data_IF_259610513367
#
_entry.id   IF_259610513367
#
_cell.length_a   1.000
_cell.length_b   1.000
_cell.length_c   1.000
_cell.angle_alpha   90.00
_cell.angle_beta   90.00
_cell.angle_gamma   90.00
#
_symmetry.space_group_name_H-M   'P 1'
#
loop_
_entity.id
_entity.type
_entity.pdbx_description
1 polymer ?
#
# COMPACT_ATOMS: atom_id res chain seq x y z
N UNK A 1 -18.27 3.63 32.77
CA UNK A 1 -18.19 3.42 30.80
C UNK A 1 -17.46 1.89 30.86
N UNK A 2 -16.09 2.22 31.09
CA UNK A 2 -15.06 1.39 30.59
C UNK A 2 -15.38 -0.49 31.39
N UNK A 3 -16.44 -0.35 32.55
CA UNK A 3 -16.57 -1.60 32.92
C UNK A 3 -18.06 -2.47 31.84
N UNK A 4 -18.31 -1.87 31.01
CA UNK A 4 -19.46 -2.10 30.32
C UNK A 4 -18.98 -3.14 29.26
N UNK A 5 -17.75 -3.32 28.53
CA UNK A 5 -17.19 -3.68 27.73
C UNK A 5 -15.80 -4.98 28.12
N UNK A 6 -15.96 -5.17 29.34
CA UNK A 6 -14.85 -6.51 29.50
C UNK A 6 -16.21 -7.46 29.26
N UNK A 7 -15.45 -8.93 28.70
CA UNK A 7 -16.73 -9.76 29.03
C UNK A 7 -17.22 -10.56 30.17
N UNK A 8 -17.68 -11.15 30.80
CA UNK A 8 -18.42 -11.41 31.93
C UNK A 8 -16.97 -12.09 32.70
N UNK A 9 -16.24 -11.98 32.49
CA UNK A 9 -15.02 -12.76 33.34
C UNK A 9 -13.98 -11.63 33.88
N UNK A 10 -14.27 -9.94 32.83
CA UNK A 10 -13.58 -9.37 33.11
C UNK A 10 -12.33 -8.97 32.51
N UNK A 11 -12.12 -9.81 31.10
CA UNK A 11 -10.95 -9.66 30.10
C UNK A 11 -11.15 -8.69 28.78
N UNK A 12 -9.98 -8.79 28.20
CA UNK A 12 -10.27 -7.80 26.70
C UNK A 12 -11.02 -8.38 25.94
N UNK A 13 -12.13 -8.34 25.20
CA UNK A 13 -13.00 -8.40 24.61
C UNK A 13 -11.96 -9.74 23.08
N UNK A 14 -12.99 -10.66 22.46
CA UNK A 14 -12.25 -11.50 21.43
C UNK A 14 -12.53 -11.15 20.37
N UNK A 15 -11.87 -11.07 19.92
CA UNK A 15 -11.97 -10.99 18.05
C UNK A 15 -12.66 -11.94 17.66
N UNK A 16 -14.24 -11.87 17.66
CA UNK A 16 -15.22 -12.89 17.00
C UNK A 16 -15.13 -13.22 15.61
N UNK A 17 -14.11 -13.98 15.08
CA UNK A 17 -14.44 -14.57 13.76
C UNK A 17 -13.33 -14.20 12.95
N UNK A 18 -12.14 -13.53 13.67
CA UNK A 18 -10.95 -12.91 13.80
C UNK A 18 -11.34 -11.29 12.31
N UNK A 19 -12.65 -11.15 12.63
CA UNK A 19 -13.20 -9.90 11.83
C UNK A 19 -12.27 -8.42 11.38
N UNK A 20 -11.72 -8.46 12.84
CA UNK A 20 -11.00 -6.41 12.86
C UNK A 20 -9.29 -7.57 12.27
N UNK A 21 -8.94 -8.76 11.97
CA UNK A 21 -8.05 -9.34 11.18
C UNK A 21 -8.23 -9.07 10.26
N UNK A 22 -8.92 -9.94 9.48
CA UNK A 22 -9.82 -9.42 7.80
C UNK A 22 -9.67 -8.34 7.38
N UNK A 23 -10.38 -7.19 8.08
CA UNK A 23 -10.70 -5.69 7.65
C UNK A 23 -8.97 -5.25 8.02
N UNK A 24 -7.98 -5.31 8.39
CA UNK A 24 -6.56 -5.00 8.26
C UNK A 24 -5.77 -5.84 7.04
N UNK A 25 -6.02 -6.82 7.30
CA UNK A 25 -5.80 -7.73 5.98
C UNK A 25 -6.35 -6.92 4.64
N UNK A 26 -7.34 -6.94 4.53
CA UNK A 26 -8.06 -6.49 3.17
C UNK A 26 -7.59 -5.04 3.06
N UNK A 27 -7.31 -4.18 4.25
CA UNK A 27 -6.58 -3.25 4.03
C UNK A 27 -5.52 -2.63 3.25
N UNK A 28 -4.76 -3.90 3.86
CA UNK A 28 -3.46 -3.74 3.45
C UNK A 28 -3.29 -4.39 1.68
N UNK A 29 -4.11 -5.51 1.18
CA UNK A 29 -4.16 -5.71 -0.11
C UNK A 29 -5.12 -4.62 -0.39
N UNK A 30 -5.92 -3.53 -0.57
CA UNK A 30 -6.45 -2.90 -0.75
C UNK A 30 -5.60 -1.11 -1.19
N UNK A 31 -4.08 -1.42 -0.13
CA UNK A 31 -3.28 -0.70 -0.37
C UNK A 31 -2.18 -0.69 -1.38
N UNK A 32 -1.96 -1.38 -1.25
CA UNK A 32 -1.01 -2.18 -2.64
C UNK A 32 -1.44 -2.64 -3.52
N UNK A 33 -2.53 -3.18 -3.83
CA UNK A 33 -3.34 -3.90 -5.27
C UNK A 33 -3.44 -2.93 -6.06
N UNK A 34 -3.85 -1.59 -6.00
CA UNK A 34 -3.89 -0.76 -7.33
C UNK A 34 -2.82 -0.52 -7.82
N UNK A 35 -1.94 0.20 -6.79
CA UNK A 35 -0.25 0.39 -7.45
C UNK A 35 0.14 -1.34 -8.17
N UNK A 36 0.77 -1.88 -7.56
CA UNK A 36 0.79 -3.06 -8.19
C UNK A 36 0.24 -3.75 -9.57
N UNK A 37 -1.33 -3.61 -10.01
CA UNK A 37 -2.10 -3.32 -11.24
C UNK A 37 -1.45 -2.58 -12.17
N UNK A 38 -0.87 -1.29 -11.53
CA UNK A 38 -0.66 -0.15 -12.15
C UNK A 38 0.48 -0.55 -12.89
N UNK A 39 1.72 -0.55 -12.31
CA UNK A 39 2.75 -1.47 -12.40
C UNK A 39 2.63 -2.81 -13.41
N UNK A 40 1.76 -3.57 -13.43
CA UNK A 40 1.80 -4.47 -14.34
C UNK A 40 0.93 -4.68 -15.58
N UNK A 41 0.29 -3.28 -15.73
CA UNK A 41 -0.20 -2.38 -16.90
C UNK A 41 0.60 -2.46 -17.67
N UNK A 42 1.54 -2.61 -17.66
CA UNK A 42 3.13 -2.04 -18.59
C UNK A 42 2.66 -2.01 -20.44
N UNK A 43 2.55 -3.15 -20.69
CA UNK A 43 1.82 -3.33 -22.07
C UNK A 43 0.66 -2.26 -22.88
N UNK A 44 -0.17 -1.67 -21.65
CA UNK A 44 -1.00 -0.90 -22.05
C UNK A 44 -0.41 0.20 -21.98
N UNK A 45 0.60 0.96 -21.17
CA UNK A 45 1.29 2.16 -21.09
C UNK A 45 1.96 2.29 -22.44
N UNK A 46 2.48 0.90 -22.95
CA UNK A 46 3.36 0.98 -23.79
C UNK A 46 2.55 1.34 -24.92
N UNK A 47 1.67 0.25 -25.46
CA UNK A 47 0.30 0.76 -26.69
C UNK A 47 0.30 2.07 -26.91
N UNK A 48 -0.39 2.76 -25.15
CA UNK A 48 -1.06 4.17 -25.53
C UNK A 48 0.45 5.09 -25.77
N UNK A 49 1.77 5.10 -25.74
CA UNK A 49 2.77 5.72 -26.08
C UNK A 49 3.22 5.44 -26.86
N UNK A 50 2.79 4.57 -27.82
CA UNK A 50 3.67 3.73 -29.05
C UNK A 50 3.59 5.26 -30.32
N UNK A 51 4.51 5.05 -30.63
CA UNK A 51 5.07 5.96 -32.31
C UNK A 51 3.55 5.43 -33.31
N UNK A 52 3.11 6.38 -33.49
CA UNK A 52 1.58 5.84 -34.18
C UNK A 52 1.88 6.44 -35.70
N UNK A 53 2.76 6.76 -36.08
CA UNK A 53 3.27 6.77 -37.28
C UNK A 53 3.88 5.72 -37.91
N UNK A 54 4.45 4.18 -36.98
CA UNK A 54 4.82 3.37 -37.33
C UNK A 54 3.69 2.86 -37.70
N UNK A 55 4.01 1.43 -38.81
CA UNK A 55 2.68 0.47 -39.65
C UNK A 55 2.30 -0.01 -38.43
N UNK A 56 0.76 -0.43 -38.66
CA UNK A 56 -0.03 -1.18 -37.91
C UNK A 56 0.68 -2.43 -37.32
N UNK A 57 1.42 -2.80 -38.17
CA UNK A 57 2.15 -4.49 -37.34
C UNK A 57 3.02 -4.01 -37.14
N UNK A 58 3.80 -2.97 -36.57
CA UNK A 58 5.06 -2.96 -35.95
C UNK A 58 4.73 -3.25 -34.52
N UNK A 59 6.19 -4.10 -34.05
CA UNK A 59 5.91 -4.24 -32.46
C UNK A 59 6.52 -3.12 -31.78
N UNK A 60 5.15 -2.65 -31.17
CA UNK A 60 5.78 -1.64 -30.66
C UNK A 60 5.95 -1.68 -28.97
N UNK A 61 6.69 -2.90 -28.99
CA UNK A 61 7.64 -3.26 -27.75
C UNK A 61 9.08 -3.64 -27.99
N UNK A 62 9.36 -3.94 -29.65
CA UNK A 62 10.52 -3.89 -30.13
C UNK A 62 11.17 -2.74 -29.77
N UNK A 63 12.51 -2.93 -28.66
CA UNK A 63 13.31 -1.74 -28.50
C UNK A 63 14.06 -0.67 -29.37
N UNK A 64 14.10 -1.63 -31.18
CA UNK A 64 14.32 -0.55 -32.34
C UNK A 64 12.85 0.42 -32.83
N UNK A 65 11.71 0.12 -31.82
CA UNK A 65 11.09 1.43 -32.68
C UNK A 65 10.18 1.98 -30.91
N UNK A 66 10.58 1.37 -29.84
CA UNK A 66 10.18 2.04 -28.51
C UNK A 66 10.50 3.64 -28.72
N UNK A 67 9.73 4.62 -27.98
CA UNK A 67 9.82 5.81 -27.81
C UNK A 67 10.99 5.97 -26.67
N UNK A 68 11.28 7.60 -26.70
CA UNK A 68 11.65 7.69 -25.23
C UNK A 68 10.97 7.39 -23.83
N UNK A 69 9.29 7.87 -24.54
CA UNK A 69 8.66 7.86 -23.29
C UNK A 69 8.54 6.15 -23.07
N UNK A 70 8.53 5.80 -23.59
CA UNK A 70 8.02 3.85 -23.30
C UNK A 70 9.63 3.52 -22.63
N UNK A 71 10.49 3.88 -23.16
CA UNK A 71 11.33 3.37 -22.21
C UNK A 71 11.84 3.87 -20.99
N UNK A 72 11.33 5.32 -20.70
CA UNK A 72 11.49 5.93 -19.27
C UNK A 72 10.77 6.05 -18.55
N UNK A 73 9.26 5.39 -19.09
CA UNK A 73 8.41 5.25 -18.09
C UNK A 73 8.10 4.97 -16.99
N UNK A 74 8.87 3.61 -16.63
CA UNK A 74 9.13 2.76 -15.28
C UNK A 74 9.88 4.12 -14.25
N UNK A 75 10.97 4.93 -14.80
CA UNK A 75 11.70 5.61 -13.80
C UNK A 75 10.60 6.78 -13.37
N UNK A 76 10.01 7.31 -14.53
CA UNK A 76 9.19 8.42 -14.27
C UNK A 76 7.94 8.04 -13.62
N UNK A 77 7.34 6.89 -13.62
CA UNK A 77 6.25 6.34 -12.67
C UNK A 77 7.11 5.97 -11.42
N UNK A 78 8.21 5.89 -11.17
CA UNK A 78 8.74 5.45 -9.74
C UNK A 78 9.07 6.51 -8.92
N UNK A 79 9.59 7.76 -9.52
CA UNK A 79 9.53 9.35 -8.90
C UNK A 79 8.31 9.91 -8.70
N UNK A 80 7.27 9.88 -9.63
CA UNK A 80 6.26 10.07 -9.40
C UNK A 80 5.60 9.81 -8.35
N UNK A 81 5.66 8.36 -7.79
CA UNK A 81 5.12 7.64 -6.51
C UNK A 81 5.40 7.64 -5.49
N UNK A 82 7.14 7.40 -5.89
CA UNK A 82 7.78 7.30 -4.06
C UNK A 82 7.86 8.18 -3.47
N UNK A 83 8.35 9.77 -4.57
CA UNK A 83 8.65 10.96 -3.57
C UNK A 83 7.37 11.56 -3.29
N UNK A 84 6.07 11.93 -3.88
CA UNK A 84 4.52 12.33 -3.15
C UNK A 84 4.10 11.53 -2.25
N UNK A 85 4.57 9.77 -2.40
CA UNK A 85 4.14 9.21 -1.24
C UNK A 85 4.90 9.62 0.55
N UNK A 86 6.33 9.38 -0.01
CA UNK A 86 6.80 9.93 1.05
C UNK A 86 6.84 11.33 1.72
N UNK A 87 6.57 11.64 1.11
CA UNK A 87 6.27 13.91 1.48
C UNK A 87 4.63 13.51 2.16
N UNK A 88 3.66 12.73 1.56
CA UNK A 88 2.36 12.69 2.27
C UNK A 88 2.49 11.71 3.42
N UNK A 89 3.11 10.96 3.18
CA UNK A 89 3.43 9.94 4.74
C UNK A 89 3.71 10.71 5.83
N UNK A 90 4.76 11.72 5.64
CA UNK A 90 5.37 12.44 6.88
C UNK A 90 4.38 13.87 6.64
N UNK A 91 3.69 14.04 6.10
CA UNK A 91 2.49 14.84 5.97
C UNK A 91 1.67 14.59 7.31
N UNK A 92 0.99 13.39 6.85
CA UNK A 92 0.42 12.49 7.46
C UNK A 92 0.49 12.87 8.74
N UNK A 93 1.42 12.80 9.44
CA UNK A 93 2.21 12.94 10.67
C UNK A 93 1.80 13.92 11.47
N UNK A 94 1.41 15.04 10.62
CA UNK A 94 1.45 16.48 10.73
C UNK A 94 0.08 16.85 10.85
N UNK A 95 -0.79 16.03 10.17
CA UNK A 95 -2.34 16.40 9.91
C UNK A 95 -2.87 15.48 10.50
N UNK A 96 -2.45 14.73 11.45
CA UNK A 96 -3.03 13.50 12.50
C UNK A 96 -3.61 14.86 14.17
N UNK A 97 -3.10 16.32 14.05
CA UNK A 97 -3.11 16.62 14.99
C UNK A 97 -4.73 17.48 14.31
N UNK A 98 -5.24 17.72 13.19
CA UNK A 98 -6.63 18.69 12.74
C UNK A 98 -7.42 17.13 12.13
N UNK A 99 -7.00 16.09 11.72
CA UNK A 99 -7.64 15.32 11.45
C UNK A 99 -7.78 13.98 12.07
N UNK A 100 -9.05 13.35 12.29
CA UNK A 100 -9.18 11.50 12.65
C UNK A 100 -8.28 10.82 11.86
N UNK A 101 -7.73 9.38 12.01
CA UNK A 101 -7.23 8.78 10.96
C UNK A 101 -8.49 8.32 10.39
N UNK A 102 -9.76 8.30 10.77
CA UNK A 102 -11.08 7.76 9.89
C UNK A 102 -11.32 8.87 8.69
N UNK A 103 -10.94 10.07 9.11
CA UNK A 103 -11.31 11.05 8.05
C UNK A 103 -10.15 11.37 7.00
N UNK A 104 -8.84 11.28 7.25
CA UNK A 104 -7.68 10.83 6.85
C UNK A 104 -7.85 10.04 5.72
N UNK A 105 -7.92 8.29 6.11
CA UNK A 105 -8.30 7.32 5.43
C UNK A 105 -9.71 7.61 4.64
N UNK A 106 -10.83 8.21 4.89
CA UNK A 106 -11.83 8.33 3.93
C UNK A 106 -11.40 9.33 2.71
N UNK A 107 -10.87 10.07 2.44
CA UNK A 107 -10.27 11.46 1.88
C UNK A 107 -9.03 10.78 1.49
N UNK A 108 -8.15 10.35 1.43
CA UNK A 108 -7.25 9.03 0.91
C UNK A 108 -7.64 8.23 -0.12
N UNK A 109 -8.75 7.51 0.27
CA UNK A 109 -9.26 6.21 -0.34
C UNK A 109 -10.43 6.83 -1.73
N UNK A 110 -11.03 8.13 -1.20
CA UNK A 110 -11.66 8.68 -2.44
C UNK A 110 -10.88 9.28 -3.47
N UNK A 111 -9.92 10.02 -3.06
CA UNK A 111 -8.74 10.18 -3.84
C UNK A 111 -8.33 9.12 -4.97
N UNK A 112 -8.08 8.09 -4.05
CA UNK A 112 -7.44 6.94 -4.91
C UNK A 112 -8.77 6.10 -6.00
N UNK A 113 -9.45 6.57 -5.63
CA UNK A 113 -11.00 5.97 -6.07
C UNK A 113 -11.18 6.72 -7.44
N UNK A 114 -11.00 8.11 -7.12
CA UNK A 114 -11.57 9.20 -8.74
C UNK A 114 -9.71 8.79 -9.40
N UNK A 115 -8.92 8.99 -9.08
CA UNK A 115 -7.77 8.43 -10.35
C UNK A 115 -8.25 7.09 -10.40
N UNK A 116 -8.41 6.28 -10.04
CA UNK A 116 -8.81 4.79 -10.99
C UNK A 116 -9.48 4.74 -11.56
N UNK A 117 -10.62 5.86 -11.49
CA UNK A 117 -11.77 5.96 -12.09
C UNK A 117 -11.43 6.73 -13.33
N UNK A 118 -10.64 7.54 -13.09
CA UNK A 118 -9.91 8.38 -14.12
C UNK A 118 -9.16 7.61 -15.48
N UNK A 119 -8.43 6.60 -14.85
CA UNK A 119 -7.30 5.73 -15.38
C UNK A 119 -8.26 4.67 -16.19
N UNK A 120 -9.51 4.46 -16.01
CA UNK A 120 -10.29 3.68 -16.70
C UNK A 120 -11.02 4.63 -17.98
N UNK A 121 -11.36 5.38 -17.37
CA UNK A 121 -11.48 6.49 -18.26
C UNK A 121 -10.69 6.50 -19.50
N UNK A 122 -9.71 7.11 -19.51
CA UNK A 122 -8.05 7.56 -20.05
C UNK A 122 -8.17 5.96 -20.73
N UNK A 123 -8.29 4.82 -20.65
CA UNK A 123 -8.39 3.43 -21.98
C UNK A 123 -9.21 3.81 -23.04
N UNK A 124 -10.19 4.23 -22.67
CA UNK A 124 -10.87 4.81 -24.00
C UNK A 124 -10.75 5.78 -24.58
N UNK A 125 -9.74 6.73 -23.90
CA UNK A 125 -9.82 8.27 -24.80
C UNK A 125 -8.46 8.07 -25.56
N UNK A 126 -8.49 8.72 -27.00
CA UNK A 126 -7.62 8.69 -27.49
C UNK A 126 -6.93 10.14 -27.61
N UNK A 127 -5.77 10.24 -26.92
CA UNK A 127 -4.82 11.31 -26.79
C UNK A 127 -3.21 10.91 -27.47
N UNK A 128 -2.77 12.69 -27.98
CA UNK A 128 -1.18 12.32 -28.54
C UNK A 128 -0.35 11.55 -26.93
N UNK A 129 0.97 10.83 -27.51
CA UNK A 129 1.63 10.00 -26.35
C UNK A 129 2.17 10.72 -25.45
N UNK A 130 2.44 12.35 -25.87
CA UNK A 130 2.75 13.15 -24.79
C UNK A 130 1.91 13.24 -23.37
N UNK A 131 0.70 13.72 -24.14
CA UNK A 131 -0.41 14.44 -23.39
C UNK A 131 -0.77 13.07 -22.81
N UNK A 132 -0.70 11.56 -22.94
CA UNK A 132 -1.32 10.64 -22.10
C UNK A 132 -0.34 10.39 -20.64
N UNK A 133 1.23 10.65 -21.16
CA UNK A 133 2.24 10.86 -20.59
C UNK A 133 2.27 11.25 -19.45
N UNK A 134 1.87 12.93 -19.46
CA UNK A 134 1.29 13.96 -18.69
C UNK A 134 0.33 13.49 -17.71
N UNK A 135 -0.63 13.26 -18.45
CA UNK A 135 -1.91 12.85 -17.39
C UNK A 135 -1.97 12.17 -16.33
N UNK A 136 -0.75 11.03 -16.91
CA UNK A 136 -0.46 9.73 -16.36
C UNK A 136 -0.16 9.94 -15.27
N UNK A 137 1.26 10.78 -15.44
CA UNK A 137 1.92 10.88 -14.13
C UNK A 137 1.78 11.78 -13.42
N UNK A 138 0.69 13.03 -13.99
CA UNK A 138 0.07 14.00 -12.90
C UNK A 138 -1.00 13.16 -11.67
N UNK A 139 -1.76 11.89 -12.70
CA UNK A 139 -2.24 11.02 -11.67
C UNK A 139 -2.45 10.46 -10.71
N UNK A 140 -0.68 9.54 -11.13
CA UNK A 140 -0.26 9.12 -10.21
C UNK A 140 0.45 9.43 -9.44
N UNK A 141 0.72 10.67 -9.33
CA UNK A 141 1.33 11.44 -7.80
C UNK A 141 -0.46 11.81 -7.07
N UNK A 142 -1.15 12.40 -7.67
CA UNK A 142 -2.69 12.32 -6.89
C UNK A 142 -2.89 10.94 -6.36
N UNK A 143 -2.76 9.67 -6.87
CA UNK A 143 -2.86 8.42 -6.27
C UNK A 143 -1.81 8.02 -5.54
N UNK A 144 -0.39 8.20 -5.47
CA UNK A 144 0.53 7.91 -4.00
C UNK A 144 0.29 9.17 -2.99
N UNK A 145 -0.07 10.51 -3.32
CA UNK A 145 -0.64 11.11 -2.21
C UNK A 145 -1.84 10.80 -1.23
N UNK A 146 -3.11 10.27 -2.23
CA UNK A 146 -4.45 9.17 -1.28
C UNK A 146 -3.91 8.01 -0.99
N UNK A 147 -3.14 7.32 -1.47
CA UNK A 147 -2.61 6.29 -0.73
C UNK A 147 -1.71 6.25 0.53
N UNK A 148 -0.68 7.03 0.44
CA UNK A 148 -0.04 7.61 1.97
C UNK A 148 -0.76 8.06 2.56
N UNK A 149 -2.40 8.83 2.61
CA UNK A 149 -2.90 9.21 3.74
C UNK A 149 -3.73 8.25 4.29
N UNK A 150 -4.23 7.11 3.26
CA UNK A 150 -5.19 6.17 3.89
C UNK A 150 -4.24 4.72 3.96
N UNK A 151 -3.19 4.36 3.91
CA UNK A 151 -2.07 3.70 4.44
C UNK A 151 -1.18 3.95 5.64
N UNK A 152 -1.27 5.32 6.09
CA UNK A 152 -0.80 5.92 7.15
C UNK A 152 -1.72 6.03 8.17
N UNK A 153 -3.01 5.94 8.01
CA UNK A 153 -4.29 5.93 8.90
C UNK A 153 -4.53 4.79 9.22
N UNK A 154 -4.43 3.42 8.42
CA UNK A 154 -4.52 2.02 8.91
C UNK A 154 -3.83 1.93 9.58
N UNK A 155 -2.16 2.02 9.26
CA UNK A 155 -0.75 1.87 10.52
C UNK A 155 -1.35 2.55 11.57
N UNK A 156 -1.50 3.51 11.57
CA UNK A 156 -2.38 4.57 12.95
C UNK A 156 -3.13 4.05 13.74
N UNK A 157 -4.18 3.48 13.06
CA UNK A 157 -5.29 3.17 13.98
C UNK A 157 -5.14 1.30 14.30
N UNK A 158 -4.09 0.71 13.39
CA UNK A 158 -3.64 -0.74 13.65
C UNK A 158 -2.56 -0.80 15.18
N UNK A 159 -2.09 0.75 14.97
CA UNK A 159 -0.92 0.53 16.44
C UNK A 159 -1.86 0.65 17.42
N UNK A 160 -2.78 0.78 17.79
CA UNK A 160 -4.09 1.22 18.60
C UNK A 160 -3.97 -0.44 19.28
N UNK A 161 -4.02 -1.26 18.64
CA UNK A 161 -5.11 -2.83 18.85
C UNK A 161 -3.47 -3.50 18.66
N UNK A 162 -3.77 -4.77 19.29
CA UNK A 162 -2.92 -6.17 19.36
C UNK A 162 -2.27 -6.08 18.21
N UNK A 163 -0.82 -6.69 18.03
CA UNK A 163 0.58 -6.40 16.85
C UNK A 163 0.24 -7.43 16.18
N UNK A 164 -0.95 -8.39 16.16
CA UNK A 164 -1.86 -9.13 15.54
C UNK A 164 -2.10 -8.82 13.96
N UNK A 165 -2.27 -7.33 14.26
CA UNK A 165 -3.54 -6.35 13.48
C UNK A 165 -2.61 -5.92 12.38
N UNK A 166 -1.39 -5.34 13.25
CA UNK A 166 -0.46 -4.15 12.05
C UNK A 166 0.19 -5.80 11.37
N UNK A 167 0.31 -6.66 11.59
CA UNK A 167 0.74 -7.66 11.00
C UNK A 167 -0.21 -8.22 9.96
N UNK A 168 -1.19 -8.88 10.09
CA UNK A 168 -2.73 -8.47 9.13
C UNK A 168 -2.61 -7.86 7.65
N UNK A 169 -2.14 -6.43 8.19
CA UNK A 169 -2.26 -5.41 7.17
C UNK A 169 -0.14 -5.91 5.96
N UNK A 170 0.42 -5.83 6.59
CA UNK A 170 1.53 -6.18 6.14
C UNK A 170 1.31 -7.49 5.65
N UNK A 171 0.87 -8.51 5.72
CA UNK A 171 0.66 -9.58 5.40
C UNK A 171 -0.51 -9.18 4.09
N UNK A 172 -1.39 -8.81 4.03
CA UNK A 172 -2.15 -7.89 2.88
C UNK A 172 -1.51 -7.51 1.64
N UNK A 173 -0.57 -6.86 1.95
CA UNK A 173 0.36 -6.14 1.24
C UNK A 173 0.99 -7.44 0.37
N UNK A 174 1.35 -8.20 0.88
CA UNK A 174 1.85 -9.35 -0.14
C UNK A 174 1.26 -10.15 -0.50
N UNK A 175 -0.33 -10.17 0.01
CA UNK A 175 -0.65 -11.39 -1.29
C UNK A 175 -1.09 -10.22 -1.79
N UNK A 176 -1.83 -8.90 -1.83
CA UNK A 176 -1.65 -7.96 -3.04
C UNK A 176 -0.89 -8.56 -4.20
N UNK A 177 0.62 -8.47 -3.99
CA UNK A 177 1.56 -8.74 -5.15
C UNK A 177 1.37 -10.01 -5.64
N UNK A 178 1.06 -11.19 -4.94
CA UNK A 178 0.41 -12.40 -5.56
C UNK A 178 -0.28 -11.87 -6.27
N UNK A 179 -1.52 -11.32 -5.84
CA UNK A 179 -2.59 -11.64 -6.69
C UNK A 179 -2.45 -10.71 -8.24
N UNK A 180 -1.78 -9.52 -8.29
CA UNK A 180 -0.97 -8.78 -9.31
C UNK A 180 -0.48 -9.76 -10.30
N UNK A 181 0.29 -10.50 -9.53
CA UNK A 181 1.21 -11.24 -10.32
C UNK A 181 0.22 -12.93 -11.14
N UNK A 182 -0.56 -13.30 -10.37
CA UNK A 182 -1.61 -14.38 -11.03
C UNK A 182 -2.49 -13.27 -12.13
N UNK A 183 -2.82 -12.08 -11.68
CA UNK A 183 -3.39 -11.72 -12.66
C UNK A 183 -2.72 -11.32 -14.06
N UNK A 184 -1.72 -11.09 -13.81
CA UNK A 184 -0.78 -10.91 -14.97
C UNK A 184 -0.20 -11.94 -15.83
N UNK A 185 -0.43 -13.54 -15.19
CA UNK A 185 -0.69 -14.39 -15.61
C UNK A 185 -1.66 -15.05 -16.50
N UNK A 186 -2.60 -14.84 -15.96
CA UNK A 186 -3.89 -14.85 -16.43
C UNK A 186 -4.43 -14.09 -17.92
N UNK A 187 -3.94 -12.63 -17.53
CA UNK A 187 -4.38 -11.67 -18.83
C UNK A 187 -3.12 -11.95 -20.05
N UNK A 188 -2.26 -12.33 -19.96
CA UNK A 188 -1.35 -12.81 -20.77
C UNK A 188 -2.07 -14.22 -21.56
N UNK A 189 -2.49 -15.27 -20.81
CA UNK A 189 -3.58 -16.50 -21.24
C UNK A 189 -4.78 -16.11 -21.76
N UNK A 190 -5.37 -15.21 -21.45
CA UNK A 190 -6.69 -15.04 -21.53
C UNK A 190 -6.84 -14.14 -22.95
N UNK A 191 -6.22 -12.93 -23.31
CA UNK A 191 -6.54 -12.10 -24.32
C UNK A 191 -5.45 -11.57 -25.04
N UNK A 192 -5.20 -11.01 -26.01
CA UNK A 192 -4.74 -10.57 -27.25
C UNK A 192 -4.53 -8.98 -27.11
N UNK A 193 -5.94 -8.89 -26.60
CA UNK A 193 -6.42 -7.10 -26.61
C UNK A 193 -5.85 -6.62 -24.91
N UNK A 194 -4.53 -5.93 -25.49
CA UNK A 194 -3.85 -4.63 -24.39
C UNK A 194 -4.55 -4.30 -23.46
N UNK A 195 -5.25 -3.75 -24.23
CA UNK A 195 -6.63 -2.32 -23.34
C UNK A 195 -7.11 -3.20 -22.88
N UNK A 196 -8.22 -4.12 -23.61
CA UNK A 196 -9.15 -4.89 -22.47
C UNK A 196 -7.98 -5.42 -21.09
N UNK A 197 -7.00 -5.93 -21.14
CA UNK A 197 -6.24 -6.46 -20.44
C UNK A 197 -5.98 -5.58 -19.16
N UNK A 198 -5.76 -4.15 -19.49
CA UNK A 198 -5.73 -2.83 -18.81
C UNK A 198 -6.94 -2.46 -17.94
N UNK A 199 -7.70 -2.47 -18.76
CA UNK A 199 -8.85 -2.62 -18.19
C UNK A 199 -9.80 -3.12 -17.40
N UNK A 200 -9.24 -4.39 -16.98
CA UNK A 200 -9.90 -5.36 -16.18
C UNK A 200 -8.93 -5.33 -14.84
N UNK A 201 -7.42 -4.74 -15.17
CA UNK A 201 -7.16 -4.33 -13.90
C UNK A 201 -7.58 -3.25 -13.42
N UNK A 202 -7.74 -2.47 -13.92
CA UNK A 202 -7.92 -1.31 -13.06
C UNK A 202 -9.69 -1.24 -12.99
N UNK A 203 -10.39 -2.08 -13.22
CA UNK A 203 -11.70 -2.60 -12.37
C UNK A 203 -11.61 -3.50 -11.65
N UNK A 204 -10.80 -4.33 -11.30
CA UNK A 204 -10.52 -5.14 -10.08
C UNK A 204 -10.04 -4.37 -8.85
N UNK A 205 -9.16 -3.13 -9.43
CA UNK A 205 -8.57 -2.42 -8.22
C UNK A 205 -9.38 -1.61 -7.78
N UNK A 206 -10.50 -0.71 -8.84
CA UNK A 206 -11.83 -0.55 -7.98
C UNK A 206 -12.69 -0.98 -7.36
N UNK A 207 -12.90 -2.02 -7.32
CA UNK A 207 -13.76 -3.08 -6.47
C UNK A 207 -12.90 -3.22 -5.36
N UNK A 208 -11.68 -3.84 -5.37
CA UNK A 208 -11.35 -3.73 -3.99
C UNK A 208 -10.84 -2.24 -3.30
N UNK A 209 -10.80 -1.34 -3.77
CA UNK A 209 -10.61 -0.26 -3.62
C UNK A 209 -12.21 0.02 -2.53
N UNK A 210 -13.24 0.15 -3.09
CA UNK A 210 -14.36 0.27 -2.12
C UNK A 210 -14.92 -0.77 -1.47
N UNK A 211 -14.27 -2.10 -1.45
CA UNK A 211 -15.01 -2.93 -0.70
C UNK A 211 -13.83 -3.13 0.55
N UNK A 212 -12.61 -2.37 0.21
CA UNK A 212 -11.56 -2.25 1.56
C UNK A 212 -12.28 -1.00 2.26
N UNK A 213 -12.64 0.19 1.56
CA UNK A 213 -13.09 1.56 2.19
C UNK A 213 -14.39 1.19 2.97
N UNK A 214 -15.16 0.32 2.58
CA UNK A 214 -16.37 -0.12 2.97
C UNK A 214 -16.11 -0.79 4.42
N UNK A 215 -15.55 -2.03 4.33
CA UNK A 215 -14.68 -2.79 5.57
C UNK A 215 -14.28 -1.42 6.56
N UNK A 216 -12.87 -0.53 6.34
CA UNK A 216 -12.49 0.26 7.20
C UNK A 216 -13.76 1.00 7.81
N UNK A 217 -14.39 1.80 7.28
CA UNK A 217 -15.39 2.37 7.71
C UNK A 217 -16.78 1.74 8.95
N UNK A 218 -16.56 0.41 8.60
CA UNK A 218 -17.95 -0.70 9.76
C UNK A 218 -16.56 -0.18 10.94
N UNK A 219 -15.31 -0.64 10.58
CA UNK A 219 -14.49 -0.53 11.74
C UNK A 219 -14.81 0.09 13.11
N UNK A 220 -14.94 1.17 13.24
CA UNK A 220 -15.82 1.46 14.54
C UNK A 220 -17.05 1.23 15.33
N UNK A 221 -17.61 0.11 14.72
CA UNK A 221 -18.99 -0.27 14.65
C UNK A 221 -18.59 -1.70 15.96
N UNK A 222 -17.31 -1.94 15.42
CA UNK A 222 -17.30 -3.51 16.44
C UNK A 222 -16.44 -3.59 17.55
N UNK A 223 -17.68 -4.19 18.58
CA UNK A 223 -17.22 -4.08 19.69
C UNK A 223 -15.51 -4.22 20.08
N UNK A 224 -14.76 -4.92 19.38
CA UNK A 224 -13.45 -5.83 20.19
C UNK A 224 -13.08 -4.30 19.72
N UNK A 225 -12.85 -3.72 18.56
CA UNK A 225 -12.45 -2.12 18.27
C UNK A 225 -12.80 -1.13 19.11
N UNK A 226 -13.94 -1.19 19.27
CA UNK A 226 -14.46 -0.14 19.95
C UNK A 226 -13.71 -0.06 21.77
N UNK A 227 -13.90 -1.21 22.08
CA UNK A 227 -12.77 -1.80 23.62
C UNK A 227 -11.18 -1.25 23.56
N UNK A 228 -10.41 -1.30 22.73
CA UNK A 228 -9.03 -0.78 22.41
C UNK A 228 -9.38 0.61 21.87
N UNK A 229 -9.87 1.20 21.40
CA UNK A 229 -10.12 2.63 20.98
C UNK A 229 -10.41 3.54 21.88
N UNK A 230 -11.65 3.06 22.98
CA UNK A 230 -11.84 3.42 24.12
C UNK A 230 -11.02 3.52 25.16
N UNK A 231 -9.67 2.80 25.44
CA UNK A 231 -9.10 2.68 26.51
C UNK A 231 -7.33 2.92 26.01
N UNK A 232 -6.83 3.91 24.65
CA UNK A 232 -5.87 4.06 24.14
C UNK A 232 -5.17 4.92 25.13
N UNK A 233 -6.07 5.95 25.32
CA UNK A 233 -5.17 6.86 26.41
C UNK A 233 -5.00 6.83 27.62
N UNK A 234 -5.92 5.09 28.34
CA UNK A 234 -5.43 4.81 29.52
C UNK A 234 -4.04 4.55 29.77
N UNK A 235 -3.50 5.25 30.81
CA UNK A 235 -1.91 4.50 31.01
C UNK A 235 -2.10 2.80 30.93
N UNK A 236 -0.86 2.16 30.62
CA UNK A 236 -0.88 1.19 30.76
C UNK A 236 -0.60 0.32 31.69
N UNK A 237 -1.34 -0.18 32.66
CA UNK A 237 -1.13 -0.42 34.21
C UNK A 237 0.42 -0.97 34.58
N UNK A 238 1.00 -1.64 33.47
CA UNK A 238 2.49 -2.00 33.82
C UNK A 238 3.44 -1.04 33.59
N UNK A 239 3.11 0.21 32.92
CA UNK A 239 4.24 1.56 32.86
C UNK A 239 4.28 2.00 34.23
N UNK A 240 3.11 1.99 34.87
CA UNK A 240 3.14 3.02 35.79
C UNK A 240 4.38 3.13 37.21
N UNK A 241 4.83 2.20 37.12
CA UNK A 241 6.32 1.96 38.62
C UNK A 241 7.44 3.37 37.96
N UNK A 242 7.01 3.75 36.72
CA UNK A 242 8.76 4.54 36.24
C UNK A 242 8.66 6.02 35.97
N UNK A 243 7.55 6.31 36.27
CA UNK A 243 7.12 7.69 36.18
C UNK A 243 6.37 8.97 36.50
N UNK A 244 7.02 9.69 37.44
CA UNK A 244 6.61 10.26 38.55
C UNK A 244 5.86 11.69 37.94
N UNK A 245 5.80 11.80 36.98
CA UNK A 245 5.57 13.45 35.65
C UNK A 245 4.18 13.46 35.70
N UNK A 246 3.72 12.19 35.43
CA UNK A 246 1.74 11.87 34.92
C UNK A 246 1.01 12.54 36.43
N UNK A 247 1.21 13.22 37.55
CA UNK A 247 0.42 13.29 38.84
C UNK A 247 -0.23 14.61 38.66
N UNK A 248 0.28 15.36 37.73
CA UNK A 248 0.27 16.75 37.78
C UNK A 248 -0.76 17.51 37.12
N UNK A 249 -1.03 17.61 36.10
CA UNK A 249 -2.15 18.23 34.75
C UNK A 249 -3.57 17.72 34.99
N UNK A 250 -4.20 18.71 36.20
CA UNK A 250 -5.32 19.16 36.13
C UNK A 250 -5.55 20.64 36.10
N UNK A 251 -6.27 20.97 35.49
CA UNK A 251 -7.15 22.47 35.13
C UNK A 251 -5.99 23.34 34.50
N UNK A 252 -6.01 23.75 33.31
CA UNK A 252 -7.08 24.99 32.69
C UNK A 252 -7.53 24.91 31.36
N UNK A 253 -8.43 25.45 30.83
CA UNK A 253 -8.73 25.34 29.70
C UNK A 253 -8.14 26.29 28.25
N UNK A 254 -7.47 27.20 28.60
CA UNK A 254 -6.88 27.97 27.27
C UNK A 254 -5.07 28.11 26.97
N UNK A 255 -4.86 27.02 27.88
CA UNK A 255 -3.21 26.74 27.58
C UNK A 255 -3.17 25.55 26.95
N UNK A 256 -4.30 24.60 26.73
CA UNK A 256 -4.44 23.32 26.66
C UNK A 256 -3.72 23.21 25.05
N UNK A 257 -3.78 24.20 24.24
CA UNK A 257 -4.04 23.87 22.50
C UNK A 257 -1.94 23.82 22.60
N UNK A 258 -1.61 25.08 23.17
CA UNK A 258 0.06 24.97 22.95
C UNK A 258 0.70 23.84 23.60
N UNK A 259 0.09 23.61 25.01
CA UNK A 259 0.91 22.32 25.61
C UNK A 259 0.49 21.27 24.76
N UNK A 260 -0.61 21.02 24.40
CA UNK A 260 -0.73 19.36 23.46
C UNK A 260 0.15 19.46 22.17
N UNK A 261 0.51 20.43 22.02
CA UNK A 261 1.34 20.96 20.49
C UNK A 261 2.36 20.68 20.84
N UNK A 262 3.76 21.31 22.09
CA UNK A 262 4.47 20.71 22.42
C UNK A 262 4.92 18.82 23.13
N UNK A 263 3.61 18.69 23.84
CA UNK A 263 3.38 16.96 23.87
C UNK A 263 3.86 16.32 22.93
N UNK A 264 2.86 16.19 21.83
CA UNK A 264 2.70 15.76 20.25
C UNK A 264 4.12 15.81 19.65
N UNK A 265 4.65 17.38 19.63
CA UNK A 265 6.00 17.16 18.93
C UNK A 265 7.09 16.45 19.56
N UNK A 266 7.49 16.41 20.99
CA UNK A 266 8.15 16.00 21.81
C UNK A 266 7.57 14.14 21.74
N UNK A 267 6.29 13.82 22.01
CA UNK A 267 6.17 12.66 21.88
C UNK A 267 6.36 11.52 20.61
N UNK A 268 6.19 12.45 19.43
CA UNK A 268 6.19 11.98 17.38
C UNK A 268 8.22 12.10 17.70
N UNK A 269 8.86 12.97 17.92
CA UNK A 269 10.49 12.74 18.10
C UNK A 269 11.11 11.76 19.04
N UNK A 270 10.11 11.30 20.56
CA UNK A 270 10.69 10.18 20.76
C UNK A 270 10.69 8.71 20.37
N UNK A 271 9.14 8.70 19.75
CA UNK A 271 8.40 6.78 18.95
C UNK A 271 9.78 7.57 17.82
N UNK A 272 9.96 8.47 17.31
CA UNK A 272 10.92 8.10 16.29
C UNK A 272 12.55 7.25 16.39
N UNK A 273 13.11 8.25 17.63
CA UNK A 273 14.33 7.53 18.11
C UNK A 273 14.43 6.09 18.89
N UNK A 274 13.20 5.62 19.38
CA UNK A 274 12.86 4.69 19.67
C UNK A 274 12.71 3.45 18.61
N UNK A 275 11.84 3.76 17.72
CA UNK A 275 11.81 3.46 16.38
C UNK A 275 13.04 3.34 15.75
N UNK A 276 14.01 4.39 15.65
CA UNK A 276 14.97 4.07 14.77
C UNK A 276 16.06 3.39 13.76
N UNK A 277 16.40 2.08 14.96
CA UNK A 277 17.01 1.32 14.41
C UNK A 277 16.18 0.20 13.47
N UNK A 278 14.96 -0.20 13.98
CA UNK A 278 14.07 -0.73 12.93
C UNK A 278 13.84 -0.23 11.64
N UNK A 279 13.68 1.37 11.71
CA UNK A 279 12.98 2.39 10.98
C UNK A 279 14.53 2.03 9.94
N UNK A 280 15.76 1.84 10.16
CA UNK A 280 16.68 2.01 9.15
C UNK A 280 17.17 0.67 8.95
N UNK A 281 16.62 -0.36 9.11
CA UNK A 281 16.89 -1.94 8.85
C UNK A 281 15.38 -2.02 7.71
N UNK A 282 14.53 -1.23 7.66
CA UNK A 282 13.22 -1.60 6.99
C UNK A 282 13.88 -0.78 5.82
N UNK A 283 14.27 0.65 5.92
CA UNK A 283 14.74 1.53 4.82
C UNK A 283 15.64 0.41 4.08
N UNK A 284 17.11 0.32 4.59
CA UNK A 284 17.92 -0.80 3.99
C UNK A 284 17.17 -1.79 3.07
N UNK A 285 16.72 -2.04 3.80
CA UNK A 285 16.54 -3.46 3.22
C UNK A 285 14.94 -2.82 1.58
N UNK A 286 14.52 -2.30 1.65
CA UNK A 286 13.58 -1.70 0.97
C UNK A 286 14.16 -0.99 -0.13
N UNK A 287 15.06 -0.31 0.16
CA UNK A 287 16.55 0.00 -0.58
C UNK A 287 16.89 -0.91 -1.56
N UNK A 288 17.43 -1.94 -1.33
CA UNK A 288 17.79 -2.89 -1.62
C UNK A 288 16.80 -3.74 -2.61
N UNK A 289 15.80 -3.68 -1.83
CA UNK A 289 14.48 -4.62 -2.95
C UNK A 289 14.49 -3.82 -3.83
N UNK A 290 13.91 -2.39 -3.99
CA UNK A 290 13.15 -1.52 -4.76
C UNK A 290 14.67 -1.15 -5.81
N UNK A 291 15.96 -1.16 -5.62
CA UNK A 291 16.55 -0.94 -6.84
C UNK A 291 16.90 -2.52 -7.73
N UNK A 292 16.48 -3.53 -6.99
CA UNK A 292 16.72 -4.45 -8.06
C UNK A 292 15.56 -4.66 -8.75
N UNK A 293 13.97 -5.14 -7.73
CA UNK A 293 13.20 -5.51 -8.22
C UNK A 293 11.91 -4.15 -8.22
N UNK A 294 11.24 -3.56 -9.53
CA UNK A 294 11.38 -5.00 -10.79
C UNK A 294 12.38 -4.65 -11.78
N UNK A 295 13.06 -3.13 -11.91
CA UNK A 295 13.49 -2.92 -12.88
C UNK A 295 15.01 -3.58 -13.63
N UNK A 296 15.59 -4.09 -12.53
CA UNK A 296 16.96 -5.04 -13.01
C UNK A 296 16.16 -6.78 -13.04
N UNK A 297 15.96 -7.05 -11.90
CA UNK A 297 14.92 -8.34 -12.49
C UNK A 297 14.22 -8.75 -13.47
N UNK A 298 13.22 -7.97 -13.58
CA UNK A 298 12.70 -8.32 -14.99
C UNK A 298 13.39 -8.56 -16.90
N UNK A 299 14.54 -7.97 -16.55
CA UNK A 299 15.77 -7.96 -17.51
C UNK A 299 16.79 -9.65 -17.43
N UNK A 300 16.11 -10.40 -16.56
CA UNK A 300 16.34 -11.90 -16.48
C UNK A 300 15.82 -12.80 -17.90
N UNK A 301 16.56 -12.94 -18.85
CA UNK A 301 16.01 -13.98 -19.52
C UNK A 301 16.71 -15.59 -19.23
N UNK A 302 15.93 -16.66 -19.91
CA UNK A 302 16.25 -17.62 -19.85
C UNK A 302 17.22 -18.25 -20.97
N UNK A 303 18.40 -18.91 -20.42
CA UNK A 303 19.49 -19.13 -21.51
C UNK A 303 19.17 -19.99 -22.63
N UNK A 304 18.77 -21.29 -22.81
CA UNK A 304 18.17 -21.81 -23.55
C UNK A 304 17.19 -21.38 -24.11
N UNK A 305 16.38 -20.57 -25.34
CA UNK A 305 16.05 -20.15 -25.93
C UNK A 305 15.03 -20.94 -26.77
N UNK A 306 14.13 -21.97 -26.18
CA UNK A 306 13.05 -22.64 -27.87
C UNK A 306 12.15 -21.91 -28.37
N UNK A 307 12.60 -21.42 -30.10
CA UNK A 307 11.69 -20.60 -30.23
C UNK A 307 9.94 -20.65 -30.40
N UNK A 308 9.17 -22.37 -29.97
CA UNK A 308 8.60 -22.34 -29.79
C UNK A 308 7.82 -22.42 -28.55
N UNK A 309 8.34 -22.54 -27.88
CA UNK A 309 8.30 -22.91 -26.23
C UNK A 309 7.92 -21.91 -25.65
N UNK A 310 6.27 -22.13 -25.16
CA UNK A 310 5.38 -20.25 -24.45
C UNK A 310 5.93 -20.76 -23.18
N UNK A 311 7.06 -21.27 -22.53
CA UNK A 311 7.00 -21.28 -21.45
C UNK A 311 8.56 -20.31 -21.20
N UNK A 312 9.31 -20.65 -22.38
CA UNK A 312 10.38 -19.84 -22.24
C UNK A 312 10.21 -18.24 -22.56
N UNK A 313 9.65 -18.13 -23.53
CA UNK A 313 9.22 -16.88 -24.20
C UNK A 313 7.99 -16.06 -23.76
N UNK A 314 7.60 -16.59 -22.83
CA UNK A 314 6.02 -15.88 -22.58
C UNK A 314 5.81 -15.98 -20.85
N UNK A 315 5.70 -17.05 -20.15
CA UNK A 315 5.52 -16.97 -18.37
C UNK A 315 7.15 -17.23 -18.07
N UNK A 316 8.29 -17.20 -18.29
CA UNK A 316 9.59 -17.52 -17.33
C UNK A 316 9.89 -16.25 -16.47
N UNK A 317 9.19 -14.78 -17.12
CA UNK A 317 9.44 -13.74 -16.22
C UNK A 317 8.41 -13.73 -15.17
N UNK A 318 6.80 -12.99 -16.01
CA UNK A 318 5.88 -13.56 -14.83
C UNK A 318 5.82 -14.55 -13.91
N UNK A 319 6.47 -15.58 -14.04
CA UNK A 319 6.38 -16.63 -12.71
C UNK A 319 7.76 -16.59 -11.99
N UNK A 320 8.49 -16.85 -13.19
CA UNK A 320 10.40 -16.85 -12.02
C UNK A 320 10.10 -15.64 -11.48
N UNK A 321 10.51 -14.54 -11.85
CA UNK A 321 11.17 -13.26 -11.04
C UNK A 321 9.75 -12.75 -10.69
N UNK A 322 8.26 -12.68 -11.29
CA UNK A 322 7.57 -11.94 -10.23
C UNK A 322 6.36 -12.17 -9.19
N UNK A 323 6.08 -14.10 -9.64
CA UNK A 323 5.12 -14.06 -9.01
C UNK A 323 6.35 -15.00 -7.81
N UNK A 324 7.36 -15.54 -8.27
CA UNK A 324 8.65 -15.91 -7.23
C UNK A 324 8.88 -15.18 -5.85
N UNK A 325 8.99 -13.80 -6.51
CA UNK A 325 9.59 -13.04 -5.41
C UNK A 325 8.05 -12.55 -4.67
N UNK A 326 6.94 -12.33 -5.12
CA UNK A 326 5.56 -12.14 -4.60
C UNK A 326 5.71 -13.13 -3.32
N UNK A 327 5.26 -14.26 -3.69
CA UNK A 327 5.25 -15.59 -2.60
C UNK A 327 6.46 -15.57 -1.70
N UNK A 328 7.64 -15.25 -1.93
CA UNK A 328 8.21 -14.83 -1.33
C UNK A 328 8.57 -14.09 -0.15
N UNK A 329 8.46 -12.60 -0.94
CA UNK A 329 8.12 -11.78 0.43
C UNK A 329 7.00 -12.09 1.02
N UNK A 330 5.65 -12.68 0.87
CA UNK A 330 4.78 -12.99 1.69
C UNK A 330 5.24 -14.38 2.40
N UNK A 331 5.56 -15.14 1.97
CA UNK A 331 6.55 -16.49 2.95
C UNK A 331 7.22 -15.87 3.91
N UNK A 332 8.25 -14.91 3.64
CA UNK A 332 9.43 -14.14 4.72
C UNK A 332 8.30 -13.76 5.85
N UNK A 333 7.12 -12.86 5.81
CA UNK A 333 6.51 -12.11 6.34
C UNK A 333 5.63 -12.58 7.27
N UNK A 334 5.02 -13.91 6.61
CA UNK A 334 4.69 -14.94 7.59
C UNK A 334 5.45 -15.85 8.79
N UNK A 335 6.67 -16.10 7.94
CA UNK A 335 8.04 -16.96 9.33
C UNK A 335 8.17 -15.55 10.11
N UNK A 336 8.10 -14.61 9.84
CA UNK A 336 8.69 -13.07 10.78
C UNK A 336 7.76 -13.29 11.72
N UNK A 337 6.30 -13.34 11.64
CA UNK A 337 5.31 -13.65 12.76
C UNK A 337 5.51 -14.79 13.89
N UNK A 338 5.69 -16.38 12.87
CA UNK A 338 5.97 -17.80 13.84
C UNK A 338 7.33 -17.32 14.91
N UNK A 339 8.32 -17.02 13.79
CA UNK A 339 9.64 -17.41 14.48
C UNK A 339 10.26 -15.66 14.76
N UNK A 340 9.88 -15.73 16.00
CA UNK A 340 10.72 -14.54 16.64
C UNK A 340 11.96 -14.37 17.27
N UNK A 341 13.25 -13.77 17.26
CA UNK A 341 14.56 -13.91 17.25
C UNK A 341 14.34 -13.87 19.04
N UNK A 342 15.39 -14.77 19.12
CA UNK A 342 15.06 -15.05 21.03
C UNK A 342 15.91 -13.83 21.42
N UNK A 343 15.52 -12.73 22.45
CA UNK A 343 15.32 -11.63 23.11
C UNK A 343 16.21 -12.22 24.27
N UNK A 344 17.24 -12.31 24.26
CA UNK A 344 18.27 -12.61 25.60
C UNK A 344 18.06 -11.52 26.44
#
# INVERSE_FOLDING_TARGET
MASAMRDEKGYPPTDRYNLVYLIFFMCGVGGLLPWNFFINAQRYFDYKMRDRTLPPDADYTDPKYMTRSQVLFVSYLAVCSLVPFSIMMVANLLLMKWFSSFSRFAVGSVLVFIVFLFTVILVYIDVSARAFLAMTLISVVFLNCGSALAQGSVFGVAAILPSKHIKAALEGQAVSGIIASLANIISIATSSSVTTNGLVYFLVALVFITATAAMFLVLPKIGYFKYYWNNKDLPDNNNIESDPSLKEVKHDNNESQELVISINKSGILSAMKETFLPGICVLITLMITLSIFPAVARLIRPITVIPQDLWTNVYFVPVLVFLLYNVGDWCGRMLAGFIKWFHR
#
